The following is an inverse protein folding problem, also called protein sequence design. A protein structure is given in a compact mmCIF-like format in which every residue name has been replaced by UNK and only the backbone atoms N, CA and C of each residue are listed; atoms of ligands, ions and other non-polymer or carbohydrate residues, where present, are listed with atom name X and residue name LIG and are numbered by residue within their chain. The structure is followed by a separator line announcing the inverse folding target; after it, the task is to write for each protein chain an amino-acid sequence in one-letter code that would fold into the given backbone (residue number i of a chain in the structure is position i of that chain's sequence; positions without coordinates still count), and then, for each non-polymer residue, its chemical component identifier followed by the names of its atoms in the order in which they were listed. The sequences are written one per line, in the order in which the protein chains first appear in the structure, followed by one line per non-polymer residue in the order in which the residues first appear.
data_IF_369069730492
#
_entry.id   IF_369069730492
#
_cell.length_a   1.000
_cell.length_b   1.000
_cell.length_c   1.000
_cell.angle_alpha   90.00
_cell.angle_beta   90.00
_cell.angle_gamma   90.00
#
_symmetry.space_group_name_H-M   'P 1'
#
loop_
_entity.id
_entity.type
_entity.pdbx_description
1 polymer ?
#
# COMPACT_ATOMS: atom_id res chain seq x y z
N UNK A 1 -16.49 1.85 11.80
CA UNK A 1 -16.45 0.94 10.71
C UNK A 1 -16.42 -0.78 11.65
N UNK A 2 -17.15 -1.82 12.12
CA UNK A 2 -17.39 -2.84 12.63
C UNK A 2 -15.82 -3.61 12.58
N UNK A 3 -15.63 -4.00 13.67
CA UNK A 3 -14.17 -5.13 13.96
C UNK A 3 -14.00 -6.26 12.98
N UNK A 4 -14.89 -6.64 12.32
CA UNK A 4 -15.23 -7.94 11.52
C UNK A 4 -15.42 -7.32 10.07
N UNK A 5 -15.49 -6.22 9.80
CA UNK A 5 -14.88 -5.11 8.61
C UNK A 5 -13.38 -5.53 8.37
N UNK A 6 -13.26 -5.06 9.36
CA UNK A 6 -11.31 -4.38 9.56
C UNK A 6 -11.26 -6.03 9.34
N UNK A 7 -11.10 -6.74 10.21
CA UNK A 7 -10.53 -8.16 9.88
C UNK A 7 -10.12 -8.82 8.37
N UNK A 8 -12.04 -8.40 8.38
CA UNK A 8 -11.69 -9.03 6.35
C UNK A 8 -10.94 -8.09 5.66
N UNK A 9 -10.74 -6.99 5.59
CA UNK A 9 -9.86 -5.86 4.75
C UNK A 9 -8.37 -6.07 4.97
N UNK A 10 -8.00 -6.39 6.15
CA UNK A 10 -6.46 -6.63 6.61
C UNK A 10 -6.40 -8.31 5.88
N UNK A 11 -7.12 -9.00 6.35
CA UNK A 11 -6.65 -10.02 5.81
C UNK A 11 -6.86 -10.52 4.05
N UNK A 12 -7.18 -10.07 3.26
CA UNK A 12 -7.22 -9.41 1.92
C UNK A 12 -6.71 -9.01 1.41
N UNK A 13 -6.02 -7.92 2.02
CA UNK A 13 -4.87 -6.70 1.84
C UNK A 13 -3.52 -7.17 2.38
N UNK A 14 -3.39 -7.90 2.54
CA UNK A 14 -2.38 -8.18 3.82
C UNK A 14 -0.92 -8.07 2.72
N UNK A 15 -0.78 -8.16 1.74
CA UNK A 15 0.44 -8.12 1.03
C UNK A 15 0.76 -6.67 0.55
N UNK A 16 -0.27 -5.90 0.30
CA UNK A 16 -0.63 -4.05 0.57
C UNK A 16 -0.11 -3.73 2.02
N UNK A 17 -1.04 -4.27 3.12
CA UNK A 17 -0.25 -4.00 4.20
C UNK A 17 0.86 -4.04 4.91
N UNK A 18 1.34 -4.82 4.24
CA UNK A 18 2.81 -5.43 5.05
C UNK A 18 3.48 -4.64 4.02
N UNK A 19 3.17 -4.06 2.47
CA UNK A 19 3.98 -3.06 2.26
C UNK A 19 4.16 -1.39 2.75
N UNK A 20 3.12 -0.61 3.01
CA UNK A 20 2.80 0.27 3.59
C UNK A 20 3.48 0.24 4.97
N UNK A 21 3.40 -0.87 6.08
CA UNK A 21 3.78 -0.94 7.24
C UNK A 21 5.34 -1.04 7.22
N UNK A 22 5.98 -1.72 6.36
CA UNK A 22 7.40 -2.15 6.29
C UNK A 22 8.49 -1.34 5.70
N UNK A 23 7.99 -0.87 4.90
CA UNK A 23 8.32 0.20 3.61
C UNK A 23 8.41 1.20 3.66
N UNK A 24 7.57 1.93 3.87
CA UNK A 24 6.59 3.17 3.89
C UNK A 24 6.50 3.37 5.06
N UNK A 25 6.59 2.48 6.53
CA UNK A 25 6.69 3.11 7.42
C UNK A 25 7.85 4.34 8.12
N UNK A 26 7.88 3.84 9.63
CA UNK A 26 9.07 4.95 10.18
C UNK A 26 10.50 4.99 10.10
N UNK A 27 10.62 3.82 9.34
CA UNK A 27 11.96 3.45 8.63
C UNK A 27 12.46 3.47 7.45
N UNK A 28 11.35 3.84 6.82
CA UNK A 28 11.17 4.69 5.35
C UNK A 28 12.47 4.71 4.48
N UNK A 29 13.60 5.50 5.41
CA UNK A 29 14.91 6.22 5.04
C UNK A 29 15.97 5.22 4.32
N UNK A 30 15.98 3.63 5.00
CA UNK A 30 16.58 2.54 5.26
C UNK A 30 16.31 2.09 3.78
N UNK A 31 15.00 2.07 3.23
CA UNK A 31 14.67 1.67 2.39
C UNK A 31 14.62 2.59 0.78
N UNK A 32 14.24 3.74 1.34
CA UNK A 32 14.77 4.67 -0.13
C UNK A 32 13.76 5.75 0.39
N UNK A 33 14.55 6.81 -0.61
CA UNK A 33 13.98 8.40 -0.85
C UNK A 33 12.83 8.72 -1.51
N UNK A 34 12.55 7.87 -2.91
CA UNK A 34 11.57 8.20 -3.50
C UNK A 34 10.61 6.95 -3.42
N UNK A 35 9.44 7.53 -4.22
CA UNK A 35 8.10 5.86 -4.00
C UNK A 35 9.19 4.84 -4.64
N UNK A 36 9.23 4.93 -5.84
CA UNK A 36 10.08 4.40 -6.90
C UNK A 36 11.39 3.00 -6.12
N UNK A 37 12.14 3.97 -5.56
CA UNK A 37 12.97 3.26 -4.96
C UNK A 37 12.66 2.11 -3.95
N UNK A 38 11.83 2.85 -3.02
CA UNK A 38 10.84 1.66 -1.88
C UNK A 38 10.28 0.97 -2.76
N UNK A 39 9.94 1.35 -3.66
CA UNK A 39 8.77 -0.37 -4.46
C UNK A 39 10.17 -1.21 -5.07
N UNK A 40 11.32 -0.67 -5.49
CA UNK A 40 11.96 -1.43 -5.96
C UNK A 40 12.78 -2.24 -4.87
N UNK A 41 12.93 -1.31 -3.48
CA UNK A 41 13.58 -2.42 -2.56
C UNK A 41 12.49 -3.36 -2.00
N UNK A 42 11.57 -2.94 -1.79
CA UNK A 42 10.03 -4.19 -1.57
C UNK A 42 10.18 -5.24 -2.93
N UNK A 43 10.43 -5.33 -4.07
CA UNK A 43 10.52 -6.02 -4.82
C UNK A 43 11.56 -7.23 -4.76
N UNK A 44 12.92 -6.12 -4.43
CA UNK A 44 13.74 -7.34 -4.27
C UNK A 44 14.47 -8.46 -3.06
N UNK A 45 13.13 -7.73 -2.24
CA UNK A 45 13.27 -8.93 -1.34
C UNK A 45 12.11 -9.77 -1.19
N UNK A 46 11.43 -9.75 -2.26
CA UNK A 46 9.90 -10.77 -2.45
C UNK A 46 10.16 -11.67 -3.25
N UNK A 47 9.37 -12.88 -3.16
CA UNK A 47 9.17 -13.64 -4.43
C UNK A 47 8.58 -12.97 -5.55
N UNK A 48 8.35 -13.22 -6.61
CA UNK A 48 7.41 -13.26 -7.76
C UNK A 48 6.12 -13.39 -7.65
N UNK A 49 5.92 -14.66 -7.01
CA UNK A 49 4.15 -14.73 -6.30
C UNK A 49 4.12 -13.40 -5.58
N UNK A 50 4.81 -12.84 -4.49
CA UNK A 50 4.58 -12.03 -4.05
C UNK A 50 4.16 -10.43 -4.12
N UNK A 51 5.28 -10.66 -5.13
CA UNK A 51 5.17 -9.48 -5.73
C UNK A 51 3.69 -9.61 -7.06
N UNK A 52 3.19 -10.57 -7.62
CA UNK A 52 1.81 -10.94 -8.19
C UNK A 52 0.71 -10.50 -7.78
N UNK A 53 0.87 -10.76 -5.79
CA UNK A 53 0.19 -11.18 -5.25
C UNK A 53 -0.57 -9.35 -4.72
N UNK A 54 0.72 -8.57 -4.91
CA UNK A 54 0.83 -7.70 -4.24
C UNK A 54 -0.09 -6.23 -5.78
N UNK A 55 0.43 -6.74 -6.61
CA UNK A 55 -0.50 -6.24 -7.72
C UNK A 55 -1.93 -6.46 -8.03
N UNK A 56 -2.25 -7.75 -7.76
CA UNK A 56 -3.87 -7.61 -7.62
C UNK A 56 -4.17 -7.18 -6.44
N UNK A 57 -3.55 -7.27 -5.76
CA UNK A 57 -4.05 -6.43 -4.48
C UNK A 57 -4.67 -5.12 -4.47
N UNK A 58 -3.33 -4.04 -5.44
CA UNK A 58 -3.66 -2.44 -5.59
C UNK A 58 -4.60 -2.56 -6.66
N UNK A 59 -4.46 -3.45 -7.48
CA UNK A 59 -5.55 -3.36 -8.51
C UNK A 59 -7.11 -3.30 -7.98
N UNK A 60 -7.14 -4.45 -7.06
CA UNK A 60 -8.52 -4.14 -6.32
C UNK A 60 -8.97 -3.85 -5.48
N UNK A 61 -8.01 -2.79 -5.04
CA UNK A 61 -8.26 -1.35 -3.74
C UNK A 61 -8.88 -0.45 -5.06
N UNK A 62 -7.80 -0.15 -5.74
CA UNK A 62 -8.36 1.11 -7.10
C UNK A 62 -9.71 0.91 -7.52
N UNK A 63 -10.21 -0.35 -7.56
CA UNK A 63 -11.64 -0.52 -7.91
C UNK A 63 -12.88 0.34 -6.87
N UNK A 64 -11.94 0.59 -6.00
CA UNK A 64 -12.79 1.62 -5.06
C UNK A 64 -13.09 3.20 -5.82
N UNK A 65 -14.11 3.33 -5.94
CA UNK A 65 -14.61 4.71 -6.77
C UNK A 65 -14.65 5.58 -6.25
N UNK A 66 -14.92 5.76 -5.01
CA UNK A 66 -15.37 6.92 -3.61
C UNK A 66 -14.00 6.80 -3.52
N UNK A 67 -13.37 8.06 -3.84
CA UNK A 67 -12.08 8.33 -2.44
C UNK A 67 -12.22 8.54 -1.25
N UNK A 68 -13.03 8.61 -0.63
CA UNK A 68 -13.26 8.87 1.02
C UNK A 68 -13.42 7.69 1.39
N UNK A 69 -13.71 6.55 0.69
CA UNK A 69 -14.14 4.94 1.00
C UNK A 69 -12.79 4.36 1.16
N UNK A 70 -11.84 4.80 -0.28
CA UNK A 70 -10.44 4.48 -0.81
C UNK A 70 -9.68 4.67 0.92
N UNK A 71 -9.92 6.26 1.12
CA UNK A 71 -8.96 6.77 2.08
C UNK A 71 -9.46 6.05 3.26
N UNK A 72 -10.32 5.73 3.64
CA UNK A 72 -10.88 5.28 5.10
C UNK A 72 -10.28 3.68 5.24
N UNK A 73 -10.54 2.55 4.15
CA UNK A 73 -9.98 1.58 4.03
C UNK A 73 -8.59 1.81 3.92
N UNK A 74 -7.60 2.41 3.32
CA UNK A 74 -6.36 2.35 3.36
C UNK A 74 -5.74 3.16 4.56
N UNK A 75 -6.27 4.01 5.73
CA UNK A 75 -5.81 4.36 7.10
C UNK A 75 -5.93 3.31 7.71
N UNK A 76 -6.96 2.47 7.54
CA UNK A 76 -7.17 1.43 8.04
C UNK A 76 -6.54 0.31 7.95
N UNK A 77 -5.36 0.08 6.70
CA UNK A 77 -4.75 -0.96 6.63
C UNK A 77 -2.90 -0.42 7.16
N UNK A 78 -3.00 0.75 6.71
CA UNK A 78 -1.50 1.70 7.42
C UNK A 78 -1.66 1.43 9.23
N UNK A 79 -2.54 1.23 9.34
CA UNK A 79 -3.31 1.27 10.84
C UNK A 79 -2.26 3.09 11.67
N UNK A 80 -1.85 4.51 10.79
CA UNK A 80 -1.42 5.33 10.96
C UNK A 80 0.04 5.27 11.33
N UNK A 81 0.54 4.06 10.30
CA UNK A 81 1.84 4.74 10.08
C UNK A 81 2.40 5.15 9.05
N UNK A 82 1.64 5.37 8.21
CA UNK A 82 1.61 5.72 7.26
C UNK A 82 0.44 6.62 6.41
N UNK A 83 0.86 8.12 5.89
CA UNK A 83 -0.13 8.49 5.08
C UNK A 83 0.79 8.76 3.66
N UNK A 84 0.13 9.20 2.15
CA UNK A 84 0.56 9.35 1.02
C UNK A 84 1.01 11.60 1.44
N UNK A 85 -0.25 12.30 2.14
CA UNK A 85 0.13 13.60 1.97
C UNK A 85 1.43 14.01 2.14
N UNK A 86 2.27 13.75 2.96
CA UNK A 86 3.60 14.23 3.06
C UNK A 86 4.62 14.13 1.41
N UNK A 87 4.30 13.38 0.99
CA UNK A 87 4.66 13.07 -0.44
C UNK A 87 3.94 13.51 -1.50
N UNK A 88 2.97 14.72 -1.41
CA UNK A 88 2.44 14.94 -2.31
C UNK A 88 1.09 14.02 -3.06
N UNK A 89 0.79 13.04 -2.47
CA UNK A 89 -0.20 12.18 -2.91
C UNK A 89 -1.06 11.82 -2.34
N UNK A 90 -2.37 11.38 -2.90
CA UNK A 90 -3.34 10.99 -2.46
C UNK A 90 -3.29 9.64 -2.24
N UNK A 91 -4.63 8.67 -1.89
CA UNK A 91 -4.22 7.19 -1.54
C UNK A 91 -4.79 6.76 -2.59
N UNK A 92 -5.00 7.08 -3.60
CA UNK A 92 -4.85 6.78 -5.20
C UNK A 92 -3.96 6.86 -5.70
N UNK A 93 -3.12 8.25 -5.96
CA UNK A 93 -2.43 8.38 -6.99
C UNK A 93 -1.14 7.93 -6.42
N UNK A 94 -0.66 7.66 -4.89
CA UNK A 94 0.32 6.77 -3.97
C UNK A 94 -0.08 5.23 -4.82
N UNK A 95 -0.78 4.55 -4.61
CA UNK A 95 -1.49 3.48 -5.20
C UNK A 95 -1.17 2.98 -6.78
N UNK A 96 -1.63 3.99 -7.89
CA UNK A 96 -1.26 4.01 -9.10
C UNK A 96 -0.08 3.99 -9.14
N UNK A 97 0.76 5.14 -8.39
CA UNK A 97 2.16 5.13 -8.80
C UNK A 97 3.08 3.85 -8.47
N UNK A 98 2.35 3.72 -7.32
CA UNK A 98 3.03 2.34 -6.63
C UNK A 98 3.11 0.81 -8.06
N UNK A 99 1.62 1.06 -8.41
CA UNK A 99 1.53 -0.10 -9.46
C UNK A 99 2.57 0.49 -10.41
N UNK A 100 2.55 1.42 -10.89
CA UNK A 100 3.45 1.52 -11.94
C UNK A 100 4.68 1.33 -12.13
N UNK A 101 5.40 1.20 -10.39
CA UNK A 101 6.75 0.83 -10.47
C UNK A 101 7.12 -0.55 -10.26
N UNK A 102 5.83 -1.11 -9.67
CA UNK A 102 6.04 -2.42 -9.99
C UNK A 102 6.27 -3.13 -10.99
N UNK A 103 6.62 -3.04 -12.48
CA UNK A 103 6.75 -3.41 -13.38
C UNK A 103 7.38 -4.77 -13.32
#
# INVERSE_FOLDING_TARGET
MNRFRKWRIRRKFSSLGIMVSVYFGQDREVWGETIEEIVESCCDSRSKDAVRCLKNEITEMLKTEDDSELESRMTLLAEREFAPEPWGETWRSFLQRVLAALQ
#
